data_IF_309635151143
#
_entry.id   IF_309635151143
#
_cell.length_a   1.000
_cell.length_b   1.000
_cell.length_c   1.000
_cell.angle_alpha   90.00
_cell.angle_beta   90.00
_cell.angle_gamma   90.00
#
_symmetry.space_group_name_H-M   'P 1'
#
loop_
_entity.id
_entity.type
_entity.pdbx_description
1 polymer ?
#
# COMPACT_ATOMS: atom_id res chain seq x y z
N UNK A 1 31.74 4.78 -7.02
CA UNK A 1 30.40 4.26 -6.65
C UNK A 1 29.33 5.16 -5.75
N UNK A 2 27.90 5.23 -6.23
CA UNK A 2 27.12 6.38 -5.38
C UNK A 2 27.29 5.16 -3.89
N UNK A 3 26.81 5.59 -2.60
CA UNK A 3 27.12 5.74 -1.44
C UNK A 3 25.56 4.37 -1.12
N UNK A 4 24.45 4.88 -2.03
CA UNK A 4 23.17 4.63 -1.72
C UNK A 4 23.11 3.25 -2.82
N UNK A 5 24.35 3.23 -3.80
CA UNK A 5 23.57 1.39 -4.27
C UNK A 5 24.92 1.05 -4.11
N UNK A 6 26.12 1.37 -3.10
CA UNK A 6 27.18 0.41 -2.65
C UNK A 6 25.78 -0.44 -1.37
N UNK A 7 25.49 0.61 -0.66
CA UNK A 7 24.43 0.20 0.62
C UNK A 7 23.18 -0.63 0.49
N UNK A 8 22.50 -0.46 -1.35
CA UNK A 8 21.50 -1.37 -1.43
C UNK A 8 22.00 -2.81 -2.07
N UNK A 9 23.29 -2.89 -2.97
CA UNK A 9 23.92 -4.12 -3.10
C UNK A 9 24.47 -4.66 -1.92
N UNK A 10 24.96 -4.51 -0.85
CA UNK A 10 25.58 -4.37 0.17
C UNK A 10 24.16 -5.39 1.06
N UNK A 11 22.60 -5.09 1.05
CA UNK A 11 21.82 -5.65 1.61
C UNK A 11 21.31 -6.38 0.93
N UNK A 12 21.31 -6.71 -0.80
CA UNK A 12 20.88 -8.14 -1.65
C UNK A 12 21.58 -9.17 -1.03
N UNK A 13 23.21 -8.20 -1.35
CA UNK A 13 23.98 -9.57 -0.97
C UNK A 13 23.77 -10.14 0.39
N UNK A 14 23.57 -9.46 1.70
CA UNK A 14 23.27 -9.95 2.61
C UNK A 14 22.41 -10.87 2.84
N UNK A 15 20.85 -10.45 2.33
CA UNK A 15 19.95 -11.27 2.12
C UNK A 15 20.42 -12.59 1.29
N UNK A 16 21.25 -13.21 0.24
CA UNK A 16 21.49 -13.78 -0.69
C UNK A 16 22.27 -14.90 0.05
N UNK A 17 23.02 -13.86 1.24
CA UNK A 17 23.86 -14.84 1.72
C UNK A 17 23.33 -15.66 3.03
N UNK A 18 22.08 -15.25 3.96
CA UNK A 18 20.82 -15.84 4.04
C UNK A 18 20.50 -17.16 3.78
N UNK A 19 20.37 -17.45 2.39
CA UNK A 19 19.83 -18.63 1.81
C UNK A 19 20.88 -20.02 1.47
N UNK A 20 21.85 -19.59 1.99
CA UNK A 20 23.04 -20.56 2.17
C UNK A 20 23.19 -21.11 0.58
N UNK A 21 23.22 -20.28 -0.48
CA UNK A 21 23.33 -20.65 -1.73
C UNK A 21 24.85 -20.58 -1.52
N UNK A 22 25.69 -21.43 -2.97
CA UNK A 22 26.94 -21.88 -2.84
C UNK A 22 27.80 -20.60 -3.34
N UNK A 23 28.78 -20.82 -2.66
CA UNK A 23 30.03 -19.28 -2.23
C UNK A 23 30.15 -19.00 -3.85
N UNK A 24 30.44 -20.16 -4.87
CA UNK A 24 31.05 -19.47 -6.23
C UNK A 24 29.88 -19.16 -7.12
N UNK A 25 28.42 -18.86 -6.65
CA UNK A 25 27.72 -17.92 -7.26
C UNK A 25 27.51 -16.82 -6.90
N UNK A 26 27.95 -16.07 -5.92
CA UNK A 26 27.85 -15.01 -5.05
C UNK A 26 28.50 -14.27 -6.20
N UNK A 27 29.51 -13.86 -6.76
CA UNK A 27 30.28 -13.58 -7.99
C UNK A 27 29.30 -12.80 -8.93
N UNK A 28 29.06 -13.92 -9.39
CA UNK A 28 27.80 -13.85 -10.50
C UNK A 28 26.56 -12.56 -10.29
N UNK A 29 26.23 -13.19 -8.99
CA UNK A 29 25.06 -12.44 -8.65
C UNK A 29 25.50 -11.08 -8.14
N UNK A 30 26.40 -10.69 -7.90
CA UNK A 30 27.54 -9.46 -7.49
C UNK A 30 27.65 -8.52 -8.49
N UNK A 31 27.89 -9.16 -9.41
CA UNK A 31 27.84 -8.50 -10.71
C UNK A 31 26.63 -7.98 -11.35
N UNK A 32 25.86 -9.22 -11.61
CA UNK A 32 24.08 -8.66 -12.08
C UNK A 32 23.49 -7.89 -11.00
N UNK A 33 23.84 -7.73 -9.88
CA UNK A 33 22.98 -6.42 -9.08
C UNK A 33 23.51 -5.20 -9.51
N UNK A 34 24.78 -5.00 -10.03
CA UNK A 34 25.45 -4.13 -10.78
C UNK A 34 24.84 -3.91 -12.07
N UNK A 35 24.60 -4.72 -12.62
CA UNK A 35 23.99 -4.63 -14.14
C UNK A 35 23.00 -4.42 -13.89
N UNK A 36 22.02 -4.99 -13.42
CA UNK A 36 20.52 -4.80 -12.75
C UNK A 36 20.46 -2.72 -12.57
N UNK A 37 21.20 -2.58 -11.54
CA UNK A 37 21.30 -0.71 -10.93
C UNK A 37 22.06 0.48 -12.42
N UNK A 38 22.78 -0.94 -13.28
CA UNK A 38 23.18 0.62 -14.37
C UNK A 38 21.90 0.28 -15.05
N UNK A 39 21.33 -0.68 -15.76
CA UNK A 39 20.38 -0.94 -16.78
C UNK A 39 19.14 0.07 -16.25
N UNK A 40 18.77 -0.04 -14.88
CA UNK A 40 17.55 0.72 -14.47
C UNK A 40 18.03 2.12 -14.74
N UNK A 41 19.03 2.61 -14.38
CA UNK A 41 19.67 4.05 -14.80
C UNK A 41 19.93 4.58 -16.47
N UNK A 42 19.33 3.52 -17.01
CA UNK A 42 19.71 3.74 -18.59
C UNK A 42 17.77 3.24 -19.35
N UNK A 43 16.89 2.83 -18.62
CA UNK A 43 15.50 2.51 -18.74
C UNK A 43 14.47 3.88 -18.00
N UNK A 44 14.90 4.70 -17.72
CA UNK A 44 14.27 6.08 -16.95
C UNK A 44 13.03 6.19 -17.84
N UNK A 45 12.87 5.65 -19.34
CA UNK A 45 11.76 6.18 -19.98
C UNK A 45 10.94 4.87 -20.01
N UNK A 46 11.18 3.83 -19.53
CA UNK A 46 10.20 2.22 -19.44
C UNK A 46 9.10 2.39 -18.34
N UNK A 47 8.00 2.19 -18.74
CA UNK A 47 6.72 2.48 -17.93
C UNK A 47 5.89 1.25 -17.80
N UNK A 48 5.33 1.12 -16.77
CA UNK A 48 3.82 0.09 -16.94
C UNK A 48 2.72 0.99 -16.59
N UNK A 49 1.93 0.74 -17.24
CA UNK A 49 0.62 0.77 -16.98
C UNK A 49 -0.55 -0.27 -16.60
N UNK A 50 -0.27 0.12 -15.03
CA UNK A 50 -1.23 -1.15 -13.83
C UNK A 50 -2.25 -0.32 -13.91
N UNK A 51 -3.44 -1.19 -14.34
CA UNK A 51 -4.56 -0.86 -14.53
C UNK A 51 -5.47 -2.47 -12.82
N UNK A 52 -6.05 -2.20 -12.38
CA UNK A 52 -6.78 -2.72 -11.25
C UNK A 52 -8.23 -2.42 -11.04
N UNK A 53 -8.63 -2.99 -11.16
CA UNK A 53 -10.46 -3.23 -10.89
C UNK A 53 -10.88 -3.53 -9.51
N UNK A 54 -11.45 -2.70 -8.80
CA UNK A 54 -11.84 -2.78 -7.60
C UNK A 54 -13.42 -2.87 -7.83
N UNK A 55 -14.01 -4.56 -7.62
CA UNK A 55 -15.59 -4.73 -7.98
C UNK A 55 -16.57 -4.31 -6.90
N UNK A 56 -17.40 -3.28 -7.40
CA UNK A 56 -17.96 -2.24 -6.29
C UNK A 56 -19.36 -2.84 -7.13
N UNK A 57 -19.84 -3.49 -8.46
CA UNK A 57 -21.00 -3.83 -9.47
C UNK A 57 -21.17 -2.46 -9.69
N UNK A 58 -20.60 -1.86 -10.31
CA UNK A 58 -20.72 -0.18 -11.28
C UNK A 58 -21.27 1.03 -10.12
N UNK A 59 -21.01 0.91 -8.89
CA UNK A 59 -21.77 1.66 -7.67
C UNK A 59 -20.88 2.84 -7.32
N UNK A 60 -19.36 2.88 -7.99
CA UNK A 60 -18.70 4.09 -7.86
C UNK A 60 -19.31 5.23 -8.84
N UNK A 61 -19.23 6.20 -8.42
CA UNK A 61 -19.84 7.41 -9.00
C UNK A 61 -19.07 8.80 -9.28
N UNK A 62 -17.52 8.29 -9.26
CA UNK A 62 -16.67 9.52 -9.01
C UNK A 62 -15.58 9.10 -9.54
N UNK A 63 -14.65 10.35 -9.91
CA UNK A 63 -13.06 10.34 -10.52
C UNK A 63 -12.52 10.89 -9.52
N UNK A 64 -10.68 9.88 -9.48
CA UNK A 64 -9.91 10.88 -8.49
C UNK A 64 -8.58 10.63 -9.49
N UNK A 65 -7.62 11.13 -9.43
CA UNK A 65 -6.69 11.31 -10.47
C UNK A 65 -5.34 12.20 -9.47
N UNK A 66 -4.36 11.85 -10.06
CA UNK A 66 -2.90 12.57 -9.53
C UNK A 66 -2.37 12.61 -10.93
N UNK A 67 -1.46 12.74 -10.58
CA UNK A 67 0.01 12.95 -12.01
C UNK A 67 0.54 12.01 -12.40
N UNK A 68 0.41 10.30 -11.99
CA UNK A 68 1.21 9.56 -12.29
C UNK A 68 -0.32 8.68 -11.84
N UNK A 69 -1.19 8.82 -11.45
CA UNK A 69 -2.62 8.13 -11.38
C UNK A 69 -3.68 7.97 -11.63
N UNK A 70 -4.92 7.51 -11.72
CA UNK A 70 -5.96 8.07 -11.77
C UNK A 70 -6.86 6.57 -11.49
N UNK A 71 -8.40 7.08 -11.27
CA UNK A 71 -9.36 6.25 -10.54
C UNK A 71 -10.67 6.69 -11.53
N UNK A 72 -11.37 5.92 -11.96
CA UNK A 72 -12.77 5.88 -13.05
C UNK A 72 -13.74 4.90 -12.69
N UNK A 73 -14.74 4.84 -12.54
CA UNK A 73 -15.38 4.11 -12.77
C UNK A 73 -16.25 3.31 -14.10
N UNK A 74 -16.36 2.35 -14.42
CA UNK A 74 -16.56 1.52 -15.36
C UNK A 74 -18.09 0.54 -15.32
N UNK A 75 -18.05 0.09 -16.18
CA UNK A 75 -19.10 -0.68 -16.38
C UNK A 75 -19.09 -2.04 -14.88
N UNK A 76 -18.26 -2.32 -14.67
CA UNK A 76 -17.86 -3.24 -13.60
C UNK A 76 -17.32 -3.07 -12.57
N UNK A 77 -17.21 -1.16 -12.17
CA UNK A 77 -16.60 -0.98 -11.20
C UNK A 77 -15.56 -0.10 -10.98
N UNK A 78 -14.94 0.51 -9.71
CA UNK A 78 -13.78 1.39 -10.31
C UNK A 78 -12.30 1.00 -10.42
N UNK A 79 -12.23 1.49 -11.46
CA UNK A 79 -11.06 1.22 -12.21
C UNK A 79 -9.84 1.91 -11.67
N UNK A 80 -8.87 1.17 -10.88
CA UNK A 80 -7.45 2.52 -10.30
C UNK A 80 -6.52 2.20 -11.15
N UNK A 81 -6.18 3.04 -12.02
CA UNK A 81 -4.91 2.98 -13.30
C UNK A 81 -3.61 3.55 -12.63
N UNK A 82 -2.86 3.05 -13.02
CA UNK A 82 -0.78 3.78 -12.47
C UNK A 82 -0.08 3.51 -13.28
N UNK A 83 0.68 4.55 -13.87
CA UNK A 83 2.17 5.03 -14.56
C UNK A 83 3.36 4.02 -13.34
N UNK A 84 3.46 3.47 -13.90
CA UNK A 84 4.64 2.83 -12.45
C UNK A 84 6.43 2.78 -13.64
N UNK A 85 7.14 2.51 -12.93
CA UNK A 85 8.39 2.27 -13.28
C UNK A 85 8.43 1.09 -14.05
N UNK A 86 8.71 0.57 -14.99
CA UNK A 86 9.44 -0.85 -16.10
C UNK A 86 10.17 -1.45 -15.44
N UNK A 87 10.39 -1.41 -14.34
CA UNK A 87 10.97 -2.50 -13.26
C UNK A 87 11.12 -4.02 -13.19
N UNK A 88 9.96 -4.97 -14.03
CA UNK A 88 9.74 -6.11 -14.29
C UNK A 88 9.75 -6.81 -14.97
N UNK A 89 10.47 -6.19 -16.08
CA UNK A 89 10.07 -7.12 -17.50
C UNK A 89 12.06 -6.50 -18.36
N UNK A 90 12.27 -7.34 -19.47
CA UNK A 90 13.25 -7.04 -20.53
C UNK A 90 14.80 -7.39 -19.17
N UNK A 91 14.94 -8.36 -17.93
CA UNK A 91 16.04 -8.54 -17.53
C UNK A 91 16.87 -10.19 -18.34
N UNK A 92 16.17 -11.03 -18.59
CA UNK A 92 16.63 -12.23 -19.49
C UNK A 92 17.75 -11.94 -20.22
N UNK A 93 17.81 -10.99 -20.65
CA UNK A 93 18.94 -10.25 -22.23
C UNK A 93 19.99 -9.28 -21.31
N UNK A 94 20.07 -9.07 -20.05
CA UNK A 94 20.86 -8.31 -19.46
C UNK A 94 21.36 -9.24 -18.47
N UNK A 95 20.88 -9.96 -17.14
CA UNK A 95 21.11 -10.47 -16.29
C UNK A 95 21.62 -11.85 -16.58
N UNK A 96 23.16 -12.35 -16.03
CA UNK A 96 23.36 -13.75 -16.98
C UNK A 96 23.19 -14.93 -15.94
N UNK A 97 23.24 -14.56 -14.67
CA UNK A 97 22.89 -15.14 -13.63
C UNK A 97 20.98 -16.12 -13.30
N UNK A 98 20.51 -16.43 -13.61
CA UNK A 98 19.24 -17.74 -13.54
C UNK A 98 18.93 -16.74 -12.07
N UNK A 99 19.56 -17.35 -11.22
CA UNK A 99 19.12 -16.84 -9.43
C UNK A 99 18.82 -15.45 -9.41
N UNK A 100 20.03 -14.29 -9.72
CA UNK A 100 20.20 -13.24 -10.02
C UNK A 100 18.70 -12.78 -11.02
N UNK A 101 18.69 -13.13 -11.59
CA UNK A 101 17.11 -12.96 -12.94
C UNK A 101 16.34 -12.89 -11.92
N UNK A 102 15.55 -14.10 -11.43
CA UNK A 102 14.36 -14.76 -11.04
C UNK A 102 14.37 -12.86 -9.55
N UNK A 103 15.73 -13.64 -8.47
CA UNK A 103 15.82 -12.21 -7.69
C UNK A 103 15.25 -11.07 -7.92
N UNK A 104 15.82 -10.64 -8.76
CA UNK A 104 15.80 -9.10 -9.60
C UNK A 104 14.70 -8.48 -10.17
N UNK A 105 14.16 -9.86 -10.79
CA UNK A 105 12.83 -9.43 -11.42
C UNK A 105 11.67 -9.73 -10.30
N UNK A 106 12.05 -10.45 -9.45
CA UNK A 106 10.55 -10.48 -7.95
C UNK A 106 11.11 -8.88 -7.92
N UNK A 107 12.17 -8.44 -7.22
CA UNK A 107 12.44 -7.55 -6.88
C UNK A 107 11.64 -6.22 -7.58
N UNK A 108 11.65 -5.88 -9.09
CA UNK A 108 10.87 -5.00 -9.82
C UNK A 108 9.58 -5.44 -9.58
N UNK A 109 9.00 -6.29 -9.65
CA UNK A 109 7.60 -7.22 -9.40
C UNK A 109 6.89 -6.39 -8.66
N UNK A 110 7.49 -6.53 -7.09
CA UNK A 110 7.23 -5.87 -5.65
C UNK A 110 7.58 -4.73 -5.88
N UNK A 111 8.06 -3.57 -6.01
CA UNK A 111 8.47 -2.09 -6.30
C UNK A 111 7.69 -1.79 -6.69
N UNK A 112 7.01 -2.18 -8.11
CA UNK A 112 6.43 -1.52 -8.68
C UNK A 112 4.62 -1.67 -8.14
N UNK A 113 4.52 -3.02 -7.81
CA UNK A 113 3.18 -3.16 -7.01
C UNK A 113 2.97 -2.02 -6.20
N UNK A 114 4.25 -2.28 -4.79
CA UNK A 114 4.34 -1.25 -3.80
C UNK A 114 3.43 0.29 -4.40
N UNK A 115 4.10 0.73 -5.44
CA UNK A 115 4.21 2.09 -6.10
C UNK A 115 2.46 1.87 -6.09
N UNK A 116 1.55 0.95 -6.87
CA UNK A 116 0.36 1.06 -7.65
C UNK A 116 -0.54 0.87 -6.57
N UNK A 117 -0.07 0.05 -5.44
CA UNK A 117 -1.34 -0.44 -4.02
C UNK A 117 -0.94 1.21 -3.24
N UNK A 118 -0.05 1.71 -3.45
CA UNK A 118 -0.42 3.17 -2.66
C UNK A 118 -1.33 4.20 -3.48
N UNK A 119 -1.58 3.66 -4.16
CA UNK A 119 -2.63 4.76 -5.10
C UNK A 119 -3.67 3.39 -5.21
N UNK A 120 -3.90 2.48 -5.00
CA UNK A 120 -5.27 1.64 -4.19
C UNK A 120 -5.36 1.76 -3.29
N UNK A 121 -4.65 2.19 -2.14
CA UNK A 121 -4.99 2.35 -0.96
C UNK A 121 -5.65 3.76 -0.81
N UNK A 122 -5.47 4.68 -1.14
CA UNK A 122 -6.03 6.28 -1.47
C UNK A 122 -7.30 6.30 -2.14
N UNK A 123 -7.39 5.13 -2.93
CA UNK A 123 -9.07 5.41 -3.80
C UNK A 123 -9.50 4.46 -2.54
N UNK A 124 -9.17 3.68 -2.16
CA UNK A 124 -10.07 2.34 -1.23
C UNK A 124 -11.12 3.73 0.09
N UNK A 125 -9.96 3.95 0.57
CA UNK A 125 -10.68 5.19 1.26
C UNK A 125 -11.24 6.47 1.27
N UNK A 126 -11.27 6.87 -0.29
CA UNK A 126 -12.05 7.64 -0.65
C UNK A 126 -13.57 6.62 -1.20
N UNK A 127 -13.54 6.16 -1.84
CA UNK A 127 -14.71 5.72 -2.09
C UNK A 127 -15.54 4.98 -0.87
N UNK A 128 -14.42 4.76 0.13
CA UNK A 128 -15.63 4.45 2.12
C UNK A 128 -15.80 6.07 2.26
N UNK A 129 -15.28 7.05 2.36
CA UNK A 129 -15.97 8.11 2.48
C UNK A 129 -16.60 8.76 1.90
N UNK A 130 -17.15 8.71 0.69
CA UNK A 130 -17.66 9.02 -0.34
C UNK A 130 -19.25 8.48 -0.23
N UNK A 131 -19.14 6.77 -0.40
CA UNK A 131 -20.22 6.24 -0.74
C UNK A 131 -20.41 5.29 0.06
N UNK A 132 -19.41 4.88 1.10
CA UNK A 132 -19.66 4.25 2.42
C UNK A 132 -19.41 2.67 1.43
N UNK A 133 -18.89 2.39 0.17
CA UNK A 133 -18.12 1.17 -0.85
C UNK A 133 -16.88 0.59 0.17
N UNK A 134 -16.88 -0.87 0.96
CA UNK A 134 -16.07 -1.63 1.32
C UNK A 134 -15.76 -2.42 0.21
N UNK A 135 -14.58 -1.87 -0.65
CA UNK A 135 -13.82 -2.21 -1.81
C UNK A 135 -12.94 -3.68 -1.16
N UNK A 136 -12.78 -5.00 -1.85
CA UNK A 136 -11.60 -5.39 -1.78
C UNK A 136 -9.78 -4.81 -2.08
N UNK A 137 -9.22 -4.88 -1.26
CA UNK A 137 -7.77 -4.23 -1.34
C UNK A 137 -7.29 -4.81 -2.51
N UNK A 138 -7.24 -6.73 -3.24
CA UNK A 138 -6.31 -6.81 -4.08
C UNK A 138 -6.90 -6.56 -5.47
N UNK A 139 -7.81 -6.14 -5.41
CA UNK A 139 -8.86 -6.03 -6.56
C UNK A 139 -9.07 -7.33 -6.99
N UNK A 140 -10.49 -7.63 -8.25
CA UNK A 140 -11.00 -8.74 -8.94
C UNK A 140 -10.41 -8.41 -10.10
N UNK A 141 -9.73 -7.58 -11.15
CA UNK A 141 -8.96 -8.11 -11.92
C UNK A 141 -7.90 -7.17 -12.12
N UNK A 142 -6.93 -7.55 -12.97
CA UNK A 142 -5.38 -6.70 -13.45
C UNK A 142 -5.19 -6.51 -14.79
N UNK A 143 -4.79 -5.27 -15.53
CA UNK A 143 -4.49 -5.07 -16.76
C UNK A 143 -3.37 -4.42 -16.78
N UNK A 144 -2.22 -4.99 -17.69
CA UNK A 144 -1.02 -4.20 -17.59
C UNK A 144 -0.89 -3.62 -18.77
N UNK A 145 -0.17 -2.67 -19.34
CA UNK A 145 0.66 -2.39 -20.68
C UNK A 145 1.95 -1.66 -20.17
N UNK A 146 2.60 -2.32 -21.60
CA UNK A 146 4.02 -2.12 -21.44
C UNK A 146 4.64 -1.02 -22.48
N UNK A 147 5.36 0.14 -22.05
CA UNK A 147 6.04 1.25 -22.41
C UNK A 147 7.63 1.25 -22.23
N UNK A 148 7.68 0.73 -23.46
CA UNK A 148 9.60 0.80 -23.69
C UNK A 148 9.65 1.16 -24.94
N UNK A 149 10.96 1.67 -25.05
CA UNK A 149 11.98 2.05 -26.21
C UNK A 149 10.97 2.55 -27.72
N UNK A 150 9.94 3.37 -27.35
CA UNK A 150 8.85 3.62 -28.43
C UNK A 150 9.62 5.61 -28.67
N UNK A 151 9.49 5.05 -30.03
CA UNK A 151 9.77 6.51 -30.54
C UNK A 151 8.71 6.87 -31.86
N UNK A 152 7.88 8.24 -31.31
CA UNK A 152 8.41 9.07 -30.15
C UNK A 152 8.05 8.96 -29.21
N UNK A 153 8.46 9.11 -28.17
CA UNK A 153 7.92 8.72 -26.98
C UNK A 153 6.95 8.58 -25.96
N UNK A 154 5.97 8.40 -25.72
CA UNK A 154 4.31 8.06 -25.38
C UNK A 154 4.12 9.31 -24.41
N UNK A 155 3.53 9.74 -23.79
CA UNK A 155 3.12 11.07 -22.84
C UNK A 155 2.43 10.14 -21.66
N UNK A 156 2.49 10.74 -20.78
CA UNK A 156 1.28 10.29 -19.62
C UNK A 156 -0.36 10.23 -19.82
N UNK A 157 -1.10 11.15 -20.90
CA UNK A 157 -2.05 11.39 -21.35
C UNK A 157 -2.43 10.39 -22.51
N UNK A 158 -1.49 10.05 -23.43
CA UNK A 158 -1.57 9.10 -24.21
C UNK A 158 -1.59 7.46 -23.63
N UNK A 159 -0.58 7.25 -22.65
CA UNK A 159 -0.80 6.03 -21.68
C UNK A 159 -1.90 5.85 -21.37
N UNK A 160 -2.71 6.86 -20.51
CA UNK A 160 -4.09 6.59 -19.85
C UNK A 160 -5.07 6.46 -20.52
N UNK A 161 -4.92 7.27 -21.81
CA UNK A 161 -6.01 7.08 -22.95
C UNK A 161 -5.91 5.72 -23.87
N UNK A 162 -4.83 5.11 -23.54
CA UNK A 162 -4.60 3.29 -23.66
C UNK A 162 -4.95 2.61 -22.79
N UNK A 163 -4.72 2.96 -21.86
CA UNK A 163 -5.09 1.96 -20.52
C UNK A 163 -6.79 2.19 -20.35
N UNK A 164 -7.34 3.47 -20.73
CA UNK A 164 -8.89 3.82 -20.73
C UNK A 164 -9.28 2.51 -21.58
N UNK A 165 -8.89 3.14 -23.16
CA UNK A 165 -9.49 1.58 -24.15
C UNK A 165 -9.64 0.59 -23.78
N UNK A 166 -8.60 0.01 -23.47
CA UNK A 166 -7.88 -1.55 -22.94
C UNK A 166 -8.84 -1.85 -22.01
N UNK A 167 -9.06 -1.32 -21.27
CA UNK A 167 -10.11 -1.58 -19.84
C UNK A 167 -11.46 -1.30 -19.67
N UNK A 168 -11.73 -0.98 -21.21
CA UNK A 168 -13.63 -0.51 -21.60
C UNK A 168 -13.66 -1.80 -21.97
N UNK A 169 -12.89 -2.67 -22.35
CA UNK A 169 -12.68 -3.82 -23.56
C UNK A 169 -13.30 -4.85 -22.42
N UNK A 170 -12.77 -4.69 -21.24
CA UNK A 170 -12.74 -6.22 -20.39
C UNK A 170 -13.95 -5.23 -18.90
N UNK A 171 -13.19 -4.39 -19.23
CA UNK A 171 -14.66 -3.80 -17.51
C UNK A 171 -15.66 -3.35 -18.00
N UNK A 172 -16.03 -2.60 -19.17
CA UNK A 172 -16.94 -1.74 -19.76
C UNK A 172 -17.20 -0.70 -19.88
N UNK A 173 -17.66 0.43 -20.42
CA UNK A 173 -17.72 1.96 -20.59
C UNK A 173 -17.47 2.49 -19.45
N UNK A 174 -16.69 3.62 -19.35
CA UNK A 174 -16.19 4.58 -18.57
C UNK A 174 -17.67 6.01 -18.85
N UNK A 175 -18.03 6.18 -17.72
CA UNK A 175 -19.09 7.32 -17.81
C UNK A 175 -18.32 8.79 -18.63
N UNK A 176 -18.75 9.53 -18.70
CA UNK A 176 -18.11 10.65 -19.41
C UNK A 176 -18.11 12.00 -19.10
N UNK A 177 -19.29 12.03 -18.02
CA UNK A 177 -19.45 13.46 -17.06
C UNK A 177 -19.70 13.25 -16.03
N UNK A 178 -18.52 13.06 -15.31
CA UNK A 178 -18.09 12.75 -13.84
C UNK A 178 -17.69 13.74 -13.11
N UNK A 179 -17.79 14.65 -12.01
CA UNK A 179 -16.56 15.27 -11.43
C UNK A 179 -15.81 14.68 -10.54
N UNK A 180 -14.38 15.43 -10.55
CA UNK A 180 -13.30 14.84 -10.06
C UNK A 180 -13.49 15.06 -8.30
N UNK A 181 -13.38 14.01 -7.90
CA UNK A 181 -14.00 14.03 -6.05
C UNK A 181 -12.88 14.59 -5.45
N UNK A 182 -12.76 15.73 -4.79
CA UNK A 182 -11.86 16.41 -4.03
C UNK A 182 -11.70 15.51 -2.51
N UNK A 183 -10.72 15.01 -2.04
CA UNK A 183 -10.36 14.31 -1.20
C UNK A 183 -8.83 14.59 -0.47
N UNK A 184 -8.77 14.65 0.61
CA UNK A 184 -7.32 14.34 1.08
C UNK A 184 -6.19 13.54 0.83
N UNK A 185 -7.47 12.28 0.39
CA UNK A 185 -6.43 11.00 0.34
C UNK A 185 -5.37 10.95 -1.04
N UNK A 186 -6.34 11.90 -2.07
CA UNK A 186 -5.35 12.51 -3.15
C UNK A 186 -3.64 12.96 -3.07
N UNK A 187 -3.79 13.75 -1.85
CA UNK A 187 -2.33 14.56 -1.33
C UNK A 187 -1.77 13.64 -0.58
N UNK A 188 -2.17 12.45 -0.07
CA UNK A 188 -1.54 11.60 0.99
C UNK A 188 -0.83 10.41 -0.14
N UNK A 189 0.75 10.39 0.77
CA UNK A 189 1.51 9.33 0.46
C UNK A 189 1.19 7.91 -0.05
N UNK A 190 0.71 7.33 0.90
CA UNK A 190 0.36 6.50 1.44
C UNK A 190 1.41 4.94 1.06
N UNK A 191 2.23 5.29 1.26
CA UNK A 191 3.80 4.24 0.85
C UNK A 191 3.55 3.34 1.96
N UNK A 192 3.50 3.60 3.12
CA UNK A 192 3.88 3.22 4.43
C UNK A 192 2.85 1.96 4.23
N UNK A 193 3.40 0.80 4.36
CA UNK A 193 2.75 -0.71 4.53
C UNK A 193 2.11 -0.61 5.77
N UNK A 194 2.58 -0.19 6.67
CA UNK A 194 1.57 -0.02 8.00
C UNK A 194 0.10 0.41 7.87
N UNK A 195 0.42 1.49 6.93
CA UNK A 195 -0.86 2.65 6.33
C UNK A 195 -1.69 1.56 5.42
N UNK A 196 -0.71 0.63 4.93
CA UNK A 196 -1.76 -0.12 3.86
C UNK A 196 -2.52 -1.31 4.53
N UNK A 197 -1.97 -1.88 5.46
CA UNK A 197 -2.55 -2.87 6.18
C UNK A 197 -3.78 -2.40 7.53
N UNK A 198 -3.68 -0.73 7.92
CA UNK A 198 -3.90 -0.14 8.84
C UNK A 198 -5.71 -0.07 7.68
N UNK A 199 -5.53 0.24 6.52
CA UNK A 199 -6.75 0.62 6.39
C UNK A 199 -7.44 -0.65 5.42
N UNK A 200 -6.73 -1.82 5.30
CA UNK A 200 -6.96 -3.40 5.01
C UNK A 200 -8.35 -3.42 5.79
N UNK A 201 -7.38 -3.36 7.35
CA UNK A 201 -8.20 -4.05 8.75
C UNK A 201 -9.28 -2.97 8.84
N UNK A 202 -9.12 -1.49 8.77
CA UNK A 202 -10.33 -0.85 8.57
C UNK A 202 -11.57 -1.32 7.81
N UNK A 203 -11.32 -1.90 6.66
CA UNK A 203 -12.45 -1.61 5.60
C UNK A 203 -12.75 -2.98 5.86
N UNK A 204 -11.90 -4.12 6.51
CA UNK A 204 -12.43 -5.44 6.86
C UNK A 204 -13.38 -4.98 8.19
N UNK A 205 -12.95 -4.13 9.05
CA UNK A 205 -13.78 -3.72 10.42
C UNK A 205 -15.43 -3.46 9.96
N UNK A 206 -14.95 -2.34 8.92
CA UNK A 206 -16.62 -1.62 8.03
C UNK A 206 -17.75 -2.97 7.33
N UNK A 207 -16.84 -3.49 6.71
CA UNK A 207 -17.38 -5.18 6.21
C UNK A 207 -18.10 -5.98 7.50
N UNK A 208 -17.87 -6.08 8.18
CA UNK A 208 -17.93 -6.94 9.64
C UNK A 208 -19.23 -5.96 10.52
N UNK A 209 -18.67 -4.50 10.48
CA UNK A 209 -20.11 -3.86 10.82
C UNK A 209 -21.32 -4.05 10.04
N UNK A 210 -21.09 -4.36 8.67
CA UNK A 210 -22.37 -4.03 7.66
C UNK A 210 -23.23 -5.58 7.78
N UNK A 211 -22.09 -6.56 8.23
CA UNK A 211 -22.89 -8.00 8.28
C UNK A 211 -22.82 -8.57 10.16
N UNK A 212 -23.06 -7.63 11.09
CA UNK A 212 -23.07 -7.59 11.99
C UNK A 212 -22.33 -8.57 13.06
N UNK A 213 -21.44 -8.28 12.56
CA UNK A 213 -19.88 -9.20 13.01
C UNK A 213 -19.54 -8.07 14.17
N UNK A 214 -19.77 -7.43 14.92
CA UNK A 214 -19.52 -6.31 15.83
C UNK A 214 -18.25 -6.39 16.71
N UNK A 215 -18.10 -8.01 17.44
CA UNK A 215 -16.68 -8.15 18.32
C UNK A 215 -15.26 -8.17 17.07
N UNK A 216 -15.28 -9.03 16.18
CA UNK A 216 -14.75 -9.49 14.43
C UNK A 216 -14.29 -7.68 14.48
N UNK A 217 -15.37 -7.01 14.32
CA UNK A 217 -15.25 -5.39 13.72
C UNK A 217 -14.14 -4.91 14.98
N UNK A 218 -14.84 -4.69 16.02
CA UNK A 218 -13.44 -4.65 17.07
C UNK A 218 -12.40 -5.09 16.93
N UNK A 219 -12.47 -6.44 17.03
CA UNK A 219 -10.52 -6.58 16.99
C UNK A 219 -9.94 -6.40 15.25
N UNK A 220 -10.61 -5.89 14.30
CA UNK A 220 -10.28 -5.10 13.54
C UNK A 220 -9.70 -4.02 13.66
N UNK A 221 -10.64 -3.06 14.93
CA UNK A 221 -10.52 -1.93 14.39
C UNK A 221 -9.05 -1.90 15.72
N UNK A 222 -9.32 -2.57 16.78
CA UNK A 222 -7.48 -2.78 16.96
C UNK A 222 -6.29 -2.54 16.01
N UNK A 223 -6.49 -3.81 15.16
CA UNK A 223 -5.36 -4.07 14.29
C UNK A 223 -5.48 -2.79 13.52
N UNK A 224 -5.91 -2.23 13.41
CA UNK A 224 -5.97 -0.76 12.33
C UNK A 224 -4.88 0.00 13.73
N UNK A 225 -4.70 0.44 14.81
CA UNK A 225 -4.10 0.83 15.65
C UNK A 225 -2.72 -0.11 15.48
N UNK A 226 -3.03 -1.62 15.71
CA UNK A 226 -1.47 -2.40 15.51
C UNK A 226 -1.23 -1.85 14.74
N UNK A 227 -1.25 -1.93 13.27
CA UNK A 227 -0.43 -1.71 12.17
C UNK A 227 0.21 -0.38 12.18
N UNK A 228 -0.54 0.94 12.69
CA UNK A 228 -0.07 1.79 12.57
C UNK A 228 0.77 2.31 13.73
N UNK A 229 1.03 1.17 15.02
CA UNK A 229 2.67 0.79 15.44
C UNK A 229 3.54 0.69 15.12
N UNK A 230 3.55 -0.28 13.30
CA UNK A 230 4.62 -0.94 12.51
C UNK A 230 5.38 0.78 11.74
N UNK A 231 4.46 1.90 12.08
CA UNK A 231 5.11 3.18 11.38
C UNK A 231 6.24 3.24 12.47
N UNK A 232 7.16 4.44 11.07
CA UNK A 232 8.49 4.53 12.59
C UNK A 232 8.21 6.12 13.32
N UNK A 233 7.99 5.79 14.25
CA UNK A 233 8.26 6.42 15.56
C UNK A 233 9.67 7.29 15.98
N UNK A 234 10.34 7.14 15.25
CA UNK A 234 11.77 7.56 15.67
C UNK A 234 12.09 8.93 16.32
N UNK A 235 11.01 9.49 15.64
CA UNK A 235 11.03 11.23 16.05
C UNK A 235 9.49 11.54 16.64
N UNK A 236 8.92 10.42 17.68
CA UNK A 236 7.53 10.50 18.48
C UNK A 236 8.41 10.78 20.12
N UNK A 237 7.91 11.72 20.65
CA UNK A 237 7.71 11.69 22.01
C UNK A 237 7.71 10.18 22.65
N UNK A 238 8.31 9.56 23.74
CA UNK A 238 7.40 8.50 23.78
C UNK A 238 7.53 6.88 23.29
N UNK A 239 6.99 5.88 23.68
CA UNK A 239 7.17 5.01 22.50
C UNK A 239 6.30 4.71 22.12
N UNK A 240 5.66 5.07 20.80
CA UNK A 240 3.96 4.60 20.04
C UNK A 240 4.42 3.54 20.14
N UNK A 241 4.80 1.95 19.83
CA UNK A 241 4.83 0.79 19.51
C UNK A 241 4.42 0.42 21.33
N UNK A 242 4.62 0.58 22.19
CA UNK A 242 4.08 0.07 23.75
C UNK A 242 3.22 -0.50 24.16
N UNK A 243 2.13 0.36 23.90
CA UNK A 243 0.62 0.35 24.04
C UNK A 243 -0.65 0.95 23.11
N UNK A 244 -2.12 1.17 23.46
CA UNK A 244 -3.00 1.82 22.44
C UNK A 244 -2.74 3.24 23.10
N UNK A 245 -2.37 3.55 24.12
CA UNK A 245 -2.88 5.04 25.00
C UNK A 245 -1.21 5.94 24.06
N UNK A 246 -0.10 4.87 24.41
CA UNK A 246 1.00 5.51 23.45
C UNK A 246 0.68 6.21 22.13
N UNK A 247 0.66 5.29 21.41
CA UNK A 247 0.22 5.82 19.91
C UNK A 247 -0.80 6.56 19.50
N UNK A 248 -1.84 6.51 20.39
CA UNK A 248 -2.73 7.54 20.50
C UNK A 248 -2.23 9.10 21.17
N UNK A 249 -1.31 9.20 22.12
CA UNK A 249 -0.71 10.22 22.63
C UNK A 249 0.11 10.74 21.38
N UNK A 250 1.11 9.47 20.47
CA UNK A 250 1.87 10.34 19.54
C UNK A 250 1.20 10.90 17.90
N UNK A 251 0.04 10.08 18.18
CA UNK A 251 -1.52 10.83 16.96
C UNK A 251 -2.04 11.62 18.18
N UNK A 252 -1.82 12.71 19.01
CA UNK A 252 -1.61 13.92 19.41
C UNK A 252 -3.36 13.86 19.66
N UNK A 253 -3.99 12.85 20.07
CA UNK A 253 -5.57 12.32 20.67
C UNK A 253 -5.64 12.49 22.35
N UNK A 254 -6.37 13.03 22.70
CA UNK A 254 -6.59 12.93 24.29
C UNK A 254 -7.04 12.12 24.93
N UNK A 255 -7.07 11.62 26.38
CA UNK A 255 -7.13 10.89 26.98
C UNK A 255 -8.46 9.81 26.51
N UNK A 256 -9.89 10.36 26.39
CA UNK A 256 -10.79 10.02 26.25
C UNK A 256 -10.65 8.68 25.02
N UNK A 257 -9.82 9.23 24.31
CA UNK A 257 -9.27 7.83 22.95
C UNK A 257 -8.59 7.09 23.34
N UNK A 258 -7.37 7.64 23.95
CA UNK A 258 -6.07 6.47 24.67
C UNK A 258 -7.43 5.41 25.62
N UNK A 259 -8.28 5.93 26.21
CA UNK A 259 -9.05 4.66 27.11
C UNK A 259 -9.49 3.91 26.16
N UNK A 260 -10.28 4.53 24.95
CA UNK A 260 -11.32 3.96 24.29
C UNK A 260 -10.58 2.90 24.08
N UNK A 261 -9.63 3.15 23.12
CA UNK A 261 -7.95 2.31 22.27
C UNK A 261 -7.73 1.17 23.27
N UNK A 262 -7.44 1.63 24.54
CA UNK A 262 -7.33 0.49 25.28
C UNK A 262 -7.97 -0.53 25.49
N UNK A 263 -9.53 0.16 25.94
CA UNK A 263 -10.34 -0.76 26.30
C UNK A 263 -10.94 -1.96 24.66
N UNK A 264 -10.87 -0.95 23.88
CA UNK A 264 -10.79 -1.90 22.34
C UNK A 264 -9.75 -2.89 22.25
N UNK A 265 -8.59 -3.28 22.67
CA UNK A 265 -7.29 -4.06 23.02
C UNK A 265 -7.77 -5.16 23.99
N UNK A 266 -8.10 -4.73 25.00
CA UNK A 266 -8.54 -5.62 26.19
C UNK A 266 -9.50 -6.45 25.76
N UNK A 267 -10.60 -5.78 25.03
CA UNK A 267 -11.91 -6.50 24.50
C UNK A 267 -10.86 -7.93 23.51
N UNK A 268 -10.41 -7.04 22.45
CA UNK A 268 -9.47 -8.15 21.09
C UNK A 268 -9.43 -9.34 22.36
N UNK A 269 -8.23 -8.97 22.94
CA UNK A 269 -7.28 -10.12 24.13
C UNK A 269 -8.21 -11.07 24.94
N UNK A 270 -9.19 -10.44 25.49
CA UNK A 270 -10.01 -11.46 26.45
C UNK A 270 -11.22 -12.01 26.02
N UNK A 271 -11.70 -11.19 24.69
CA UNK A 271 -13.14 -11.91 24.27
C UNK A 271 -12.90 -12.69 22.91
N UNK A 272 -12.60 -11.61 22.26
CA UNK A 272 -12.27 -12.20 20.87
C UNK A 272 -11.01 -12.88 20.27
N UNK A 273 -10.07 -13.04 20.67
CA UNK A 273 -8.92 -13.54 20.90
C UNK A 273 -9.11 -15.76 21.70
N UNK A 274 -10.12 -15.11 22.53
CA UNK A 274 -9.86 -16.71 23.35
C UNK A 274 -11.56 -16.79 23.59
N UNK A 275 -12.10 -18.14 23.30
CA UNK A 275 -12.96 -18.75 23.78
C UNK A 275 -12.99 -19.25 25.42
N UNK A 276 -12.25 -19.22 25.59
CA UNK A 276 -12.15 -19.90 27.04
C UNK A 276 -12.10 -18.81 27.79
N UNK A 277 -13.97 -18.45 28.38
CA UNK A 277 -14.11 -17.48 29.74
C UNK A 277 -15.17 -16.58 29.40
N UNK A 278 -16.05 -16.89 28.67
CA UNK A 278 -17.23 -16.30 28.43
C UNK A 278 -18.22 -16.86 27.89
N UNK A 279 -19.59 -16.47 28.04
CA UNK A 279 -20.77 -17.38 27.83
C UNK A 279 -21.07 -16.22 26.94
N UNK A 280 -22.05 -16.29 25.40
CA UNK A 280 -22.55 -15.66 24.55
C UNK A 280 -23.14 -14.54 24.63
N UNK A 281 -23.99 -14.51 25.72
CA UNK A 281 -24.61 -13.41 26.35
C UNK A 281 -23.75 -11.77 27.03
N UNK A 282 -22.57 -12.38 27.65
CA UNK A 282 -21.68 -11.84 27.90
C UNK A 282 -21.45 -10.17 27.05
N UNK A 283 -21.82 -10.80 25.63
CA UNK A 283 -21.66 -9.97 24.31
C UNK A 283 -22.18 -8.67 24.51
N UNK A 284 -23.52 -8.84 24.60
CA UNK A 284 -24.64 -7.64 24.80
C UNK A 284 -24.18 -6.49 25.89
N UNK A 285 -23.54 -6.71 26.93
CA UNK A 285 -23.39 -5.74 28.05
C UNK A 285 -22.02 -5.09 27.92
N UNK A 286 -21.12 -5.66 26.91
CA UNK A 286 -19.73 -4.90 26.51
C UNK A 286 -19.63 -4.86 25.51
N UNK A 287 -20.88 -4.61 24.48
CA UNK A 287 -21.12 -3.99 23.14
C UNK A 287 -21.82 -2.62 22.89
N UNK A 288 -22.03 -2.29 24.55
CA UNK A 288 -23.45 -1.24 24.80
C UNK A 288 -22.69 -0.03 24.36
N UNK A 289 -23.89 1.10 23.96
CA UNK A 289 -22.95 2.50 24.24
C UNK A 289 -22.19 2.84 22.72
N UNK A 290 -22.76 2.07 21.59
CA UNK A 290 -22.44 2.64 20.23
C UNK A 290 -20.67 2.06 20.24
N UNK A 291 -20.05 1.07 20.68
CA UNK A 291 -18.80 0.82 21.48
C UNK A 291 -18.06 0.94 19.60
N UNK A 292 -18.72 0.00 18.79
CA UNK A 292 -18.11 -0.01 17.70
C UNK A 292 -18.33 1.09 16.89
N UNK A 293 -19.08 1.98 16.91
CA UNK A 293 -19.04 3.16 16.16
C UNK A 293 -18.21 4.32 16.85
N UNK A 294 -17.89 4.24 18.32
CA UNK A 294 -17.04 5.29 18.46
C UNK A 294 -15.69 4.67 18.14
N UNK A 295 -15.60 3.24 17.97
CA UNK A 295 -13.86 2.77 17.77
C UNK A 295 -13.92 3.19 16.26
N UNK A 296 -15.07 2.89 15.37
CA UNK A 296 -14.42 3.15 13.77
C UNK A 296 -14.19 4.76 13.58
N UNK A 297 -15.06 5.88 14.55
CA UNK A 297 -14.65 7.12 14.61
C UNK A 297 -13.31 7.41 15.12
N UNK A 298 -12.68 6.56 15.87
CA UNK A 298 -11.11 6.89 16.03
C UNK A 298 -10.11 6.15 15.29
N UNK A 299 -10.47 5.00 14.96
CA UNK A 299 -9.89 4.41 13.99
C UNK A 299 -9.42 5.21 12.56
N UNK A 300 -10.49 5.48 12.16
CA UNK A 300 -11.09 6.40 11.02
C UNK A 300 -9.73 7.57 11.35
N UNK A 301 -9.70 8.41 12.33
CA UNK A 301 -9.07 9.58 12.78
C UNK A 301 -7.74 8.74 12.56
N UNK A 302 -7.32 8.23 13.45
CA UNK A 302 -6.11 7.38 13.39
C UNK A 302 -5.16 7.55 11.96
N UNK A 303 -6.37 6.74 11.23
CA UNK A 303 -5.37 6.36 9.95
C UNK A 303 -5.38 7.51 9.21
N UNK A 304 -6.44 8.51 9.24
CA UNK A 304 -6.06 9.84 8.78
C UNK A 304 -4.56 10.15 9.06
N UNK A 305 -4.75 10.60 10.54
CA UNK A 305 -3.43 11.10 11.16
C UNK A 305 -2.35 10.75 10.87
N UNK A 306 -2.16 9.29 10.60
CA UNK A 306 -1.06 9.08 10.19
C UNK A 306 -0.73 9.03 8.86
N UNK A 307 -1.42 8.64 7.92
CA UNK A 307 -1.62 9.67 6.46
C UNK A 307 -0.94 10.58 6.05
N UNK A 308 -1.20 11.72 7.30
CA UNK A 308 -0.45 12.96 7.30
C UNK A 308 0.32 13.21 7.86
N UNK A 309 0.85 12.41 8.67
CA UNK A 309 2.10 12.61 9.12
C UNK A 309 3.29 11.83 8.25
N UNK A 310 2.93 10.57 7.28
CA UNK A 310 3.72 9.60 6.78
C UNK A 310 4.81 10.98 5.90
N UNK A 311 4.19 11.89 5.01
CA UNK A 311 5.22 12.37 4.44
C UNK A 311 6.08 13.50 5.10
N UNK A 312 5.73 13.95 6.03
CA UNK A 312 6.79 14.34 7.17
C UNK A 312 8.21 13.81 7.79
N UNK A 313 7.92 12.65 7.85
CA UNK A 313 8.86 11.65 8.62
C UNK A 313 9.54 10.84 7.55
N UNK A 314 8.36 10.52 6.76
CA UNK A 314 8.67 9.42 5.22
C UNK A 314 8.66 10.22 4.09
N UNK A 315 9.89 10.88 3.72
CA UNK A 315 10.23 11.90 2.50
C UNK A 315 10.45 10.70 1.52
N UNK A 316 8.99 10.13 0.65
CA UNK A 316 9.04 9.66 -0.33
C UNK A 316 8.58 10.54 -1.24
N UNK A 317 9.17 10.91 -2.57
CA UNK A 317 7.64 11.34 -3.46
C UNK A 317 7.38 10.37 -3.94
N UNK A 318 6.07 10.05 -4.41
CA UNK A 318 5.06 9.56 -4.60
C UNK A 318 5.35 9.30 -6.16
N UNK A 319 5.75 10.28 -6.95
CA UNK A 319 5.52 10.76 -8.50
C UNK A 319 7.22 11.56 -8.67
N UNK A 320 8.24 11.09 -8.59
CA UNK A 320 9.81 11.34 -8.57
C UNK A 320 9.37 11.75 -10.18
N UNK A 321 10.66 13.20 -11.16
CA UNK A 321 10.70 13.20 -12.16
C UNK A 321 11.69 12.05 -12.71
N UNK A 322 12.44 11.33 -11.87
CA UNK A 322 13.55 10.25 -12.35
C UNK A 322 13.64 8.61 -10.89
N UNK A 323 12.51 7.22 -11.77
CA UNK A 323 12.63 6.88 -10.89
C UNK A 323 13.94 6.11 -10.42
N UNK A 324 14.90 6.27 -11.23
CA UNK A 324 16.13 5.44 -11.23
C UNK A 324 16.75 5.88 -9.88
N UNK A 325 16.97 7.49 -10.26
CA UNK A 325 17.72 8.05 -9.15
C UNK A 325 16.39 7.77 -7.54
N UNK A 326 15.21 7.76 -7.53
CA UNK A 326 14.53 7.89 -7.00
C UNK A 326 14.69 6.35 -5.79
N UNK A 327 14.50 5.34 -6.85
CA UNK A 327 14.96 3.70 -6.44
C UNK A 327 15.95 3.55 -5.46
N UNK A 328 17.18 4.00 -6.19
CA UNK A 328 18.74 3.90 -5.58
C UNK A 328 18.69 4.73 -4.14
N UNK A 329 17.92 6.01 -4.36
CA UNK A 329 18.20 6.57 -2.90
C UNK A 329 16.98 6.05 -1.78
N UNK A 330 16.13 5.52 -1.96
CA UNK A 330 15.09 4.93 -1.56
C UNK A 330 15.46 3.61 -1.07
N UNK A 331 16.23 3.06 -1.67
CA UNK A 331 16.35 1.47 -1.93
C UNK A 331 15.94 0.76 -0.45
N UNK A 332 16.60 1.04 0.86
CA UNK A 332 16.35 0.43 1.88
C UNK A 332 15.10 0.32 2.39
N UNK A 333 14.29 1.61 2.32
CA UNK A 333 12.79 1.94 2.01
C UNK A 333 11.85 1.10 1.51
N UNK A 334 12.40 0.62 0.16
CA UNK A 334 11.60 -0.26 -0.64
C UNK A 334 12.02 -1.64 -0.62
N UNK A 335 12.58 -1.52 -0.51
CA UNK A 335 13.26 -3.12 0.61
C UNK A 335 12.16 -3.51 1.54
N UNK A 336 12.97 -2.75 2.51
CA UNK A 336 11.62 -3.64 3.57
C UNK A 336 10.53 -3.01 3.52
N UNK A 337 9.96 -2.53 2.88
CA UNK A 337 8.59 -2.52 2.37
C UNK A 337 8.03 -3.80 1.35
N UNK A 338 8.96 -4.30 0.22
CA UNK A 338 8.74 -5.16 -0.34
C UNK A 338 9.22 -6.71 -0.10
N UNK A 339 10.23 -6.60 0.38
CA UNK A 339 10.65 -8.03 1.14
C UNK A 339 10.68 -7.60 2.88
N UNK A 340 9.77 -8.44 3.16
CA UNK A 340 9.32 -8.21 4.82
C UNK A 340 10.57 -8.06 5.45
N UNK A 341 10.74 -7.40 6.38
CA UNK A 341 11.82 -6.87 7.46
C UNK A 341 12.08 -8.31 8.06
N UNK A 342 13.66 -8.64 7.61
CA UNK A 342 14.03 -9.73 8.78
C UNK A 342 13.75 -9.56 10.21
N UNK A 343 13.32 -10.47 10.57
CA UNK A 343 12.58 -10.50 12.45
C UNK A 343 13.80 -9.61 13.41
#
# INVERSE_FOLDING_TARGET
>A
MNIARARAKSMILAWFDKGKLPRPLRAGVAADIDRFFDTIAERTHWHECLSTLLDDRGQADFIMKGHDWCARPSGKGLVVTSIVPGWNFGWRDVLEDEIAEDMLSDLGHYARQYIHRSNIAKVLMAAWERNGLVLHPFGAGLNIQRYSDFQPKVTHAEMFAAAERSNAAVWGRFPKALRVYRTRWSDRNTLDPAIHQAIFHFLRAQALVAADFELEALAAYDCVLHSLQNLDWSWAPGNPKRDRRDICGALGFGRRSADLAEHVYFLRNQFVAHAGGWRWWDAVDYLENDLAARASRLTSRALRKAADIEPQHRRLDPSPKDWASWFVTNFTQVWSAVWFRDP
#
